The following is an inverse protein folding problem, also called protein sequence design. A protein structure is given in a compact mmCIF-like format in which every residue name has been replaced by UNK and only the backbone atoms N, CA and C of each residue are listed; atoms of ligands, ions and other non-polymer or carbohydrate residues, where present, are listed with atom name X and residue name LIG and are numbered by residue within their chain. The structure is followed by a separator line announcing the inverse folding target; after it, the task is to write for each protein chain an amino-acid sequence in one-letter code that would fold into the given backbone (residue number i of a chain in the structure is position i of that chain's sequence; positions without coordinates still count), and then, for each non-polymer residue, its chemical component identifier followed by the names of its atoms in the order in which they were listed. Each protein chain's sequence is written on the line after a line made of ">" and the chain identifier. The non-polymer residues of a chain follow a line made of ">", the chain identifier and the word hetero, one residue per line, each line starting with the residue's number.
data_IF_188878686154
#
_entry.id   IF_188878686154
#
_cell.length_a   1.000
_cell.length_b   1.000
_cell.length_c   1.000
_cell.angle_alpha   90.00
_cell.angle_beta   90.00
_cell.angle_gamma   90.00
#
_symmetry.space_group_name_H-M   'P 1'
#
loop_
_entity.id
_entity.type
_entity.pdbx_description
1 polymer ?
#
# COMPACT_ATOMS: atom_id res chain seq x y z
N UNK A 1 0.65 9.64 1.96
CA UNK A 1 0.82 8.12 1.77
C UNK A 1 1.28 8.09 3.61
N UNK A 2 0.76 6.62 4.01
CA UNK A 2 0.68 6.41 5.39
C UNK A 2 0.98 4.44 5.13
N UNK A 3 2.28 4.10 6.06
CA UNK A 3 2.10 2.86 5.87
C UNK A 3 1.28 2.40 7.14
N UNK A 4 0.01 1.00 6.69
CA UNK A 4 -0.68 0.40 7.79
C UNK A 4 -0.12 -0.92 7.68
N UNK A 5 0.26 -1.39 9.02
CA UNK A 5 0.18 -2.71 9.47
C UNK A 5 -1.32 -3.22 10.16
N UNK A 6 -1.43 -4.71 9.01
CA UNK A 6 -2.59 -5.08 9.07
C UNK A 6 -2.40 -6.69 9.63
N UNK A 7 -2.70 -6.95 11.00
CA UNK A 7 -2.32 -8.07 11.80
C UNK A 7 -3.24 -8.59 11.41
N UNK A 8 -3.03 -10.21 11.11
CA UNK A 8 -4.72 -10.92 10.69
C UNK A 8 -4.26 -12.19 11.63
N UNK A 9 -5.06 -12.12 12.45
CA UNK A 9 -5.18 -13.37 13.90
C UNK A 9 -5.48 -14.47 13.34
N UNK A 10 -5.95 -15.23 12.24
CA UNK A 10 -6.40 -16.30 11.86
C UNK A 10 -5.17 -17.17 11.25
N UNK A 11 -4.02 -16.43 10.59
CA UNK A 11 -3.05 -16.67 10.33
C UNK A 11 -1.66 -16.42 11.03
N UNK A 12 -1.83 -15.30 12.06
CA UNK A 12 -0.62 -14.90 13.06
C UNK A 12 0.29 -14.27 11.56
N UNK A 13 -0.31 -13.55 10.83
CA UNK A 13 0.84 -13.01 9.74
C UNK A 13 0.57 -11.32 9.88
N UNK A 14 1.37 -10.69 9.46
CA UNK A 14 1.01 -9.07 9.39
C UNK A 14 1.69 -8.85 8.37
N UNK A 15 0.33 -8.22 7.60
CA UNK A 15 0.69 -7.75 6.18
C UNK A 15 0.79 -6.17 6.29
N UNK A 16 1.26 -5.66 5.55
CA UNK A 16 2.08 -4.28 5.51
C UNK A 16 1.01 -3.58 3.98
N UNK A 17 0.83 -2.45 4.13
CA UNK A 17 -0.19 -1.71 3.01
C UNK A 17 0.59 -0.55 2.91
N UNK A 18 0.52 0.28 2.27
CA UNK A 18 0.60 1.61 1.57
C UNK A 18 -0.66 2.04 1.33
N UNK A 19 -1.22 3.26 2.23
CA UNK A 19 -2.30 3.87 1.90
C UNK A 19 -2.48 5.42 1.77
N UNK A 20 -2.92 5.81 0.85
CA UNK A 20 -3.36 6.96 -0.53
C UNK A 20 -4.21 7.90 0.21
N UNK A 21 -4.38 8.94 0.82
CA UNK A 21 -5.85 9.36 1.20
C UNK A 21 -5.52 10.84 -0.31
N UNK A 22 -6.72 10.66 -0.95
CA UNK A 22 -7.32 11.87 -1.72
C UNK A 22 -8.68 12.11 -1.88
N UNK A 23 -9.13 13.38 -1.92
CA UNK A 23 -10.69 13.86 -2.43
C UNK A 23 -10.89 13.36 -3.73
N UNK A 24 -11.53 12.89 -3.61
CA UNK A 24 -13.02 12.47 -4.76
C UNK A 24 -13.87 13.60 -5.08
N UNK A 25 -13.58 14.37 -6.22
CA UNK A 25 -14.46 15.53 -6.41
C UNK A 25 -15.45 15.18 -6.71
N UNK A 26 -15.57 14.08 -7.74
CA UNK A 26 -16.98 13.89 -8.14
C UNK A 26 -17.81 13.39 -7.18
N UNK A 27 -17.02 12.39 -6.62
CA UNK A 27 -18.02 12.30 -5.09
C UNK A 27 -18.20 12.88 -4.22
N UNK A 28 -17.38 13.81 -3.82
CA UNK A 28 -17.48 14.88 -2.78
C UNK A 28 -17.06 14.58 -1.84
N UNK A 29 -16.04 13.90 -1.50
CA UNK A 29 -15.92 13.13 -0.30
C UNK A 29 -14.37 12.50 0.08
N UNK A 30 -13.93 12.32 1.17
CA UNK A 30 -12.41 12.02 1.34
C UNK A 30 -12.65 10.46 1.10
N UNK A 31 -11.60 9.91 -0.08
CA UNK A 31 -11.20 8.55 0.03
C UNK A 31 -9.93 7.76 -0.35
N UNK A 32 -9.77 6.72 -0.11
CA UNK A 32 -8.06 6.19 0.59
C UNK A 32 -7.95 5.09 -0.59
N UNK A 33 -6.79 4.66 -0.56
CA UNK A 33 -6.54 3.46 -1.89
C UNK A 33 -5.12 2.97 -1.03
N UNK A 34 -5.39 1.43 -0.55
CA UNK A 34 -4.47 0.33 0.15
C UNK A 34 -3.83 -0.05 -1.21
N UNK A 35 -2.28 -0.21 -1.00
CA UNK A 35 -1.55 -1.01 -1.92
C UNK A 35 -0.96 -2.10 -0.88
N UNK A 36 -1.12 -3.47 -1.11
CA UNK A 36 0.04 -4.23 -1.05
C UNK A 36 1.64 -4.18 -0.77
N UNK A 37 2.26 -3.90 0.44
CA UNK A 37 3.33 -4.01 0.15
C UNK A 37 4.47 -5.56 0.30
N UNK A 38 3.89 -6.23 1.31
CA UNK A 38 4.03 -7.36 1.20
C UNK A 38 3.40 -7.64 2.97
N UNK A 39 4.10 -9.20 3.49
CA UNK A 39 4.10 -8.87 5.16
C UNK A 39 5.02 -9.07 5.77
N UNK A 40 5.06 -8.83 6.88
CA UNK A 40 5.89 -9.02 8.35
C UNK A 40 6.39 -9.94 8.27
N UNK A 41 7.63 -10.50 8.21
CA UNK A 41 8.32 -11.33 9.12
C UNK A 41 8.58 -11.50 10.22
N UNK A 42 8.06 -12.67 10.85
CA UNK A 42 7.82 -12.34 12.87
C UNK A 42 9.31 -12.81 13.19
N UNK A 43 9.62 -13.09 12.45
CA UNK A 43 11.44 -13.39 13.33
C UNK A 43 12.37 -12.22 13.14
N UNK A 44 12.15 -11.40 11.56
CA UNK A 44 13.37 -10.25 11.26
C UNK A 44 12.64 -9.06 11.89
N UNK A 45 11.06 -9.10 11.46
CA UNK A 45 10.24 -7.68 11.97
C UNK A 45 10.54 -7.25 10.60
N UNK A 46 11.35 -8.04 9.42
CA UNK A 46 11.20 -6.93 7.93
C UNK A 46 9.99 -7.46 6.69
N UNK A 47 9.91 -6.43 5.89
CA UNK A 47 8.62 -6.69 5.18
C UNK A 47 8.73 -7.45 3.83
N UNK A 48 8.88 -8.54 4.17
CA UNK A 48 8.61 -9.68 2.65
C UNK A 48 7.85 -9.66 2.08
N UNK A 49 7.97 -9.52 0.56
CA UNK A 49 7.35 -9.46 -0.22
C UNK A 49 6.47 -11.26 -0.63
N UNK A 50 5.08 -10.84 -0.27
CA UNK A 50 3.82 -12.12 -0.81
C UNK A 50 4.20 -12.42 -2.01
N UNK A 51 4.53 -13.83 -2.13
CA UNK A 51 4.55 -14.77 -3.12
C UNK A 51 3.30 -14.80 -3.93
N UNK A 52 3.44 -13.77 -4.72
CA UNK A 52 3.14 -13.75 -6.14
C UNK A 52 2.39 -14.46 -7.13
N UNK A 53 1.21 -14.93 -6.28
CA UNK A 53 -0.12 -15.86 -7.05
C UNK A 53 -1.16 -14.70 -7.57
N UNK A 54 -0.45 -13.42 -7.78
CA UNK A 54 -0.85 -11.88 -8.25
C UNK A 54 0.74 -11.44 -8.78
N UNK A 55 1.81 -11.58 -9.29
CA UNK A 55 2.62 -11.09 -9.90
C UNK A 55 2.36 -10.95 -11.30
N UNK A 56 1.19 -9.75 -11.72
CA UNK A 56 0.75 -9.06 -13.03
C UNK A 56 0.23 -7.53 -12.09
N UNK A 57 0.98 -6.95 -11.58
CA UNK A 57 0.49 -5.06 -11.15
C UNK A 57 2.01 -4.68 -11.23
N UNK A 58 2.57 -5.48 -11.76
CA UNK A 58 4.36 -4.70 -11.86
C UNK A 58 3.86 -3.38 -12.96
N UNK A 59 3.69 -1.97 -12.00
CA UNK A 59 3.78 -0.94 -12.40
C UNK A 59 2.78 0.56 -11.56
N UNK A 60 3.33 0.75 -10.08
CA UNK A 60 2.85 1.76 -9.82
C UNK A 60 4.08 2.77 -10.15
N UNK A 61 4.18 3.40 -11.79
CA UNK A 61 4.39 4.53 -12.22
C UNK A 61 4.55 5.37 -10.69
N UNK A 62 6.14 5.54 -10.79
CA UNK A 62 6.28 6.73 -9.84
C UNK A 62 5.67 7.77 -10.99
N UNK A 63 4.86 8.76 -10.51
CA UNK A 63 4.68 10.01 -11.28
C UNK A 63 5.30 10.70 -9.98
N UNK A 64 6.54 10.79 -10.08
CA UNK A 64 6.75 11.96 -9.74
C UNK A 64 5.71 13.35 -10.69
N UNK A 65 5.09 14.25 -9.79
CA UNK A 65 4.42 15.34 -9.80
C UNK A 65 5.58 15.98 -10.60
N UNK A 66 5.17 16.65 -11.43
CA UNK A 66 6.26 17.60 -12.18
C UNK A 66 5.56 19.03 -11.08
N UNK A 67 6.69 19.72 -9.73
CA UNK A 67 6.40 20.95 -9.35
C UNK A 67 5.49 22.07 -10.37
N UNK A 68 4.60 22.52 -9.20
CA UNK A 68 3.75 23.90 -10.42
C UNK A 68 4.96 24.61 -11.14
N UNK A 69 4.80 24.83 -12.09
CA UNK A 69 5.31 26.44 -12.86
C UNK A 69 4.76 27.53 -12.54
N UNK A 70 5.52 28.51 -12.38
CA UNK A 70 5.27 29.59 -12.25
C UNK A 70 3.76 30.18 -12.60
#
# INVERSE_FOLDING_TARGET
>A
MSIVHQHDKRSGITYVYESTSYWDKEKKQGRSHRKLIGRLDPETGEVVATDGRGKRRGQAKQMDAPPPAS
#
